data_IF_303825607525
#
_entry.id   IF_303825607525
#
_cell.length_a   1.000
_cell.length_b   1.000
_cell.length_c   1.000
_cell.angle_alpha   90.00
_cell.angle_beta   90.00
_cell.angle_gamma   90.00
#
_symmetry.space_group_name_H-M   'P 1'
#
loop_
_entity.id
_entity.type
_entity.pdbx_description
1 polymer ?
#
# COMPACT_ATOMS: atom_id res chain seq x y z
N UNK A 1 -5.99 13.87 -10.84
CA UNK A 1 -6.75 14.66 -9.35
C UNK A 1 -7.66 15.76 -9.75
N UNK A 2 -7.29 17.50 -9.96
CA UNK A 2 -7.93 18.07 -9.93
C UNK A 2 -9.25 17.67 -10.94
N UNK A 3 -8.85 17.36 -11.80
CA UNK A 3 -9.82 17.12 -13.06
C UNK A 3 -11.11 16.32 -12.24
N UNK A 4 -10.63 15.48 -11.59
CA UNK A 4 -11.79 14.35 -10.72
C UNK A 4 -12.64 15.31 -9.57
N UNK A 5 -11.63 16.23 -8.71
CA UNK A 5 -12.19 16.63 -7.79
C UNK A 5 -12.82 17.82 -8.79
N UNK A 6 -12.85 18.80 -9.13
CA UNK A 6 -13.81 19.32 -10.41
C UNK A 6 -14.69 19.01 -10.42
N UNK A 7 -14.64 17.90 -11.43
CA UNK A 7 -15.98 17.23 -12.45
C UNK A 7 -16.71 16.93 -10.66
N UNK A 8 -16.30 16.15 -9.90
CA UNK A 8 -17.20 15.78 -8.87
C UNK A 8 -17.73 17.14 -7.49
N UNK A 9 -17.46 18.06 -7.60
CA UNK A 9 -18.17 19.29 -7.29
C UNK A 9 -18.75 20.20 -8.55
N UNK A 10 -19.22 19.35 -9.70
CA UNK A 10 -19.86 19.93 -10.90
C UNK A 10 -19.29 21.80 -11.24
N UNK A 11 -17.89 21.67 -10.73
CA UNK A 11 -17.16 23.19 -11.75
C UNK A 11 -16.77 22.53 -12.89
N UNK A 12 -17.62 24.12 -13.51
CA UNK A 12 -16.26 24.38 -14.96
C UNK A 12 -14.68 24.54 -14.57
N UNK A 13 -14.32 25.00 -15.41
CA UNK A 13 -12.75 25.26 -15.04
C UNK A 13 -12.56 26.52 -14.90
N UNK A 14 -12.92 27.38 -15.73
CA UNK A 14 -13.59 28.88 -15.36
C UNK A 14 -14.19 29.35 -13.52
N UNK A 15 -14.97 28.41 -13.39
CA UNK A 15 -15.53 28.34 -11.96
C UNK A 15 -14.30 28.00 -10.99
N UNK A 16 -13.65 27.00 -11.24
CA UNK A 16 -12.39 26.24 -10.06
C UNK A 16 -11.13 27.36 -10.11
N UNK A 17 -11.37 27.81 -11.57
CA UNK A 17 -10.07 29.31 -11.25
C UNK A 17 -10.48 30.61 -10.57
N UNK A 18 -11.68 30.75 -10.47
CA UNK A 18 -12.19 31.78 -9.99
C UNK A 18 -12.34 31.62 -8.64
N UNK A 19 -12.59 30.36 -7.93
CA UNK A 19 -12.52 30.10 -6.67
C UNK A 19 -11.33 29.91 -5.97
N UNK A 20 -9.96 29.29 -6.85
CA UNK A 20 -8.99 29.13 -6.53
C UNK A 20 -7.64 30.43 -6.76
N UNK A 21 -8.34 31.44 -7.39
CA UNK A 21 -7.33 32.99 -7.33
C UNK A 21 -6.32 32.11 -8.20
N UNK A 22 -7.18 31.73 -9.26
CA UNK A 22 -6.03 31.36 -10.57
C UNK A 22 -6.31 31.91 -11.91
N UNK A 23 -6.01 31.34 -13.04
CA UNK A 23 -6.69 31.34 -14.31
C UNK A 23 -6.96 30.09 -14.72
N UNK A 24 -8.12 29.85 -15.81
CA UNK A 24 -8.46 29.02 -16.68
C UNK A 24 -7.59 28.04 -17.25
N UNK A 25 -6.85 28.93 -17.65
CA UNK A 25 -5.39 28.25 -18.92
C UNK A 25 -4.41 27.81 -17.83
N UNK A 26 -4.24 28.25 -16.37
CA UNK A 26 -3.53 27.39 -15.65
C UNK A 26 -4.21 25.79 -15.38
N UNK A 27 -5.94 25.86 -14.60
CA UNK A 27 -6.23 24.57 -13.90
C UNK A 27 -6.68 24.13 -15.61
N UNK A 28 -6.46 24.46 -16.54
CA UNK A 28 -6.58 23.54 -18.41
C UNK A 28 -5.16 22.93 -18.13
N UNK A 29 -4.01 23.67 -18.01
CA UNK A 29 -2.79 22.83 -17.99
C UNK A 29 -2.25 21.75 -16.74
N UNK A 30 -2.75 21.76 -15.96
CA UNK A 30 -2.75 21.41 -14.59
C UNK A 30 -3.50 19.93 -14.69
N UNK A 31 -4.93 19.93 -15.58
CA UNK A 31 -5.56 18.42 -15.82
C UNK A 31 -5.39 18.14 -17.07
N UNK A 32 -4.60 18.68 -17.94
CA UNK A 32 -3.54 18.33 -19.33
C UNK A 32 -1.95 17.21 -18.57
N UNK A 33 -2.01 17.27 -17.34
CA UNK A 33 -0.27 17.01 -16.83
C UNK A 33 1.01 17.72 -17.78
N UNK A 34 0.63 19.19 -18.35
CA UNK A 34 1.70 19.54 -18.81
C UNK A 34 2.01 20.52 -18.09
N UNK A 35 1.39 20.71 -17.10
CA UNK A 35 2.63 21.43 -15.76
C UNK A 35 2.51 20.80 -14.48
N UNK A 36 2.90 21.01 -13.55
CA UNK A 36 2.74 20.45 -12.20
C UNK A 36 2.59 21.69 -11.32
N UNK A 37 1.36 21.46 -10.76
CA UNK A 37 1.34 22.79 -9.67
C UNK A 37 2.17 22.65 -8.39
N UNK A 38 2.90 23.99 -7.55
CA UNK A 38 3.10 23.22 -6.66
C UNK A 38 2.56 22.88 -5.18
N UNK A 39 2.76 22.30 -4.35
CA UNK A 39 2.03 21.37 -3.39
C UNK A 39 1.02 22.67 -2.71
N UNK A 40 1.20 24.13 -2.65
CA UNK A 40 0.28 24.91 -1.98
C UNK A 40 -0.81 25.17 -3.24
N UNK A 41 -0.61 25.64 -4.11
CA UNK A 41 -1.51 25.65 -5.19
C UNK A 41 -2.37 24.50 -5.17
N UNK A 42 -1.53 22.77 -5.39
CA UNK A 42 -2.55 22.27 -5.72
C UNK A 42 -3.64 22.21 -4.60
N UNK A 43 -3.10 22.39 -3.00
CA UNK A 43 -3.91 22.62 -1.84
C UNK A 43 -5.04 23.54 -1.93
N UNK A 44 -4.46 24.79 -2.68
CA UNK A 44 -5.35 25.91 -2.91
C UNK A 44 -6.35 25.44 -3.93
N UNK A 45 -6.06 24.49 -4.71
CA UNK A 45 -7.37 24.37 -5.92
C UNK A 45 -8.37 23.47 -5.12
N UNK A 46 -7.89 22.12 -4.79
CA UNK A 46 -8.69 21.29 -4.41
C UNK A 46 -9.52 21.78 -3.29
N UNK A 47 -8.86 22.44 -2.43
CA UNK A 47 -9.75 22.94 -1.24
C UNK A 47 -11.14 23.68 -2.31
N UNK A 48 -10.49 24.28 -3.09
CA UNK A 48 -11.55 25.23 -3.81
C UNK A 48 -12.76 24.08 -4.49
N UNK A 49 -12.49 23.11 -4.78
CA UNK A 49 -13.25 21.93 -4.85
C UNK A 49 -13.91 20.99 -4.04
N UNK A 50 -13.64 21.78 -2.84
CA UNK A 50 -14.43 20.63 -1.81
C UNK A 50 -13.37 19.94 -0.95
N UNK A 51 -12.28 19.77 -1.51
CA UNK A 51 -11.51 18.93 -1.22
C UNK A 51 -10.31 18.81 -0.41
N UNK A 52 -10.33 18.42 0.38
CA UNK A 52 -8.66 18.67 1.29
C UNK A 52 -7.64 17.52 0.92
N UNK A 53 -6.47 18.07 0.99
CA UNK A 53 -5.20 17.45 0.19
C UNK A 53 -4.81 17.09 1.93
N UNK A 54 -4.74 15.73 1.96
CA UNK A 54 -3.84 15.37 2.88
C UNK A 54 -2.49 14.77 2.63
N UNK A 55 -1.19 15.39 2.59
CA UNK A 55 0.14 14.90 2.50
C UNK A 55 0.48 13.64 3.43
N UNK A 56 0.63 12.70 3.12
CA UNK A 56 1.71 11.80 4.39
C UNK A 56 3.34 11.54 3.74
N UNK A 57 4.31 12.03 4.24
CA UNK A 57 5.10 12.01 3.94
C UNK A 57 5.36 10.28 4.42
N UNK A 58 5.81 9.26 3.57
CA UNK A 58 6.08 8.20 3.78
C UNK A 58 8.01 8.02 3.36
N UNK A 59 8.28 7.73 4.28
CA UNK A 59 9.95 7.71 3.96
C UNK A 59 9.96 7.06 2.13
N UNK A 60 10.69 7.18 1.57
CA UNK A 60 10.59 6.41 0.26
C UNK A 60 11.02 4.89 0.92
N UNK A 61 10.21 4.08 -0.28
CA UNK A 61 10.40 2.85 -0.09
C UNK A 61 12.35 2.24 -0.40
N UNK A 62 12.74 2.85 1.34
CA UNK A 62 14.25 1.99 1.72
C UNK A 62 13.29 0.56 2.56
N UNK A 63 13.27 -0.88 2.06
CA UNK A 63 13.19 -1.86 2.83
C UNK A 63 13.77 -2.32 3.93
N UNK A 64 13.57 -1.33 4.97
CA UNK A 64 14.18 -1.10 6.10
C UNK A 64 13.64 -2.64 6.94
N UNK A 65 14.55 -3.74 6.94
CA UNK A 65 14.84 -4.57 7.81
C UNK A 65 15.69 -4.41 8.94
N UNK A 66 15.68 -3.68 9.42
CA UNK A 66 16.72 -3.46 10.38
C UNK A 66 15.85 -3.57 12.16
N UNK A 67 14.22 -3.88 11.69
CA UNK A 67 13.34 -3.89 12.76
C UNK A 67 13.85 -5.60 13.39
N UNK A 68 13.35 -5.73 14.98
CA UNK A 68 13.45 -7.09 15.55
C UNK A 68 12.62 -7.67 14.65
N UNK A 69 11.21 -7.79 13.97
CA UNK A 69 10.26 -8.44 13.30
C UNK A 69 10.95 -8.45 12.01
N UNK A 70 11.90 -8.02 11.93
CA UNK A 70 12.15 -7.96 9.99
C UNK A 70 13.59 -9.02 10.39
N UNK A 71 14.27 -8.99 11.31
CA UNK A 71 15.43 -9.69 11.85
C UNK A 71 15.00 -11.08 11.83
N UNK A 72 13.60 -11.04 13.43
CA UNK A 72 12.78 -12.42 13.26
C UNK A 72 12.72 -13.57 12.06
N UNK A 73 11.92 -12.63 11.19
CA UNK A 73 11.55 -13.19 9.67
C UNK A 73 13.23 -13.67 9.08
N UNK A 74 14.00 -12.76 9.23
CA UNK A 74 15.42 -13.40 8.25
C UNK A 74 16.26 -14.47 8.92
N UNK A 75 15.71 -14.75 9.97
CA UNK A 75 16.17 -16.13 10.80
C UNK A 75 15.63 -17.22 10.86
N UNK A 76 15.01 -16.92 10.24
CA UNK A 76 13.33 -17.83 10.60
C UNK A 76 12.91 -18.43 8.83
N UNK A 77 14.30 -17.45 7.89
CA UNK A 77 13.44 -17.85 6.00
C UNK A 77 13.02 -19.26 6.11
N UNK A 78 14.18 -20.01 6.11
CA UNK A 78 14.48 -21.38 5.51
C UNK A 78 13.40 -22.23 6.49
N UNK A 79 12.68 -22.12 7.27
CA UNK A 79 11.57 -22.71 8.12
C UNK A 79 10.72 -21.77 7.59
N UNK A 80 10.01 -20.91 7.49
CA UNK A 80 9.24 -20.10 7.00
C UNK A 80 9.06 -20.83 5.43
N UNK A 81 9.59 -20.59 4.69
CA UNK A 81 9.82 -21.01 3.15
C UNK A 81 9.51 -22.72 3.48
N UNK A 82 9.89 -23.35 4.46
CA UNK A 82 9.48 -25.12 4.13
C UNK A 82 7.85 -25.44 4.65
N UNK A 83 7.62 -23.92 5.53
CA UNK A 83 5.99 -24.24 6.23
C UNK A 83 5.14 -23.79 4.96
N UNK A 84 5.60 -22.53 4.08
CA UNK A 84 4.46 -21.93 3.33
C UNK A 84 4.45 -23.35 1.75
N UNK A 85 5.60 -24.22 1.73
CA UNK A 85 5.54 -24.91 0.87
C UNK A 85 4.52 -26.44 1.12
N UNK A 86 4.65 -26.59 2.29
CA UNK A 86 3.83 -27.81 3.15
C UNK A 86 2.31 -27.29 3.15
N UNK A 87 2.38 -26.19 3.25
CA UNK A 87 0.95 -25.78 3.14
C UNK A 87 0.34 -25.63 1.68
N UNK A 88 1.26 -26.09 0.66
CA UNK A 88 0.86 -25.51 -0.57
C UNK A 88 0.65 -24.26 -1.05
N UNK A 89 1.50 -23.27 -0.29
CA UNK A 89 1.74 -22.15 -0.53
C UNK A 89 3.30 -21.48 -1.40
N UNK A 90 2.91 -20.53 -2.29
CA UNK A 90 4.97 -20.30 -2.86
C UNK A 90 4.75 -18.86 -3.10
N UNK A 91 5.88 -18.37 -3.60
CA UNK A 91 6.55 -17.64 -3.30
C UNK A 91 5.53 -16.55 -2.30
N UNK A 92 6.29 -16.91 -0.67
CA UNK A 92 6.23 -15.87 0.45
C UNK A 92 7.05 -15.04 0.19
N UNK A 93 6.78 -13.69 0.33
CA UNK A 93 6.68 -12.55 0.89
C UNK A 93 6.10 -11.27 1.59
N UNK A 94 7.34 -10.60 2.43
CA UNK A 94 6.64 -9.62 3.22
C UNK A 94 6.17 -8.29 2.83
N UNK A 95 5.22 -7.95 3.55
CA UNK A 95 4.88 -6.85 3.04
C UNK A 95 4.16 -5.42 4.06
N UNK A 96 3.72 -4.56 3.89
CA UNK A 96 3.24 -4.00 5.30
C UNK A 96 4.37 -3.05 6.32
N UNK A 97 3.80 -3.04 7.78
CA UNK A 97 4.76 -2.11 8.32
C UNK A 97 5.72 -2.67 8.51
N UNK A 98 6.11 -3.96 8.79
CA UNK A 98 7.91 -4.47 8.93
C UNK A 98 8.70 -3.78 7.43
N UNK A 99 8.26 -4.13 6.20
CA UNK A 99 9.19 -3.55 5.32
C UNK A 99 9.40 -2.56 5.22
N UNK A 100 8.38 -1.33 6.15
CA UNK A 100 8.38 0.02 5.72
C UNK A 100 9.41 0.37 6.82
N UNK A 101 9.85 -0.13 7.65
CA UNK A 101 10.31 0.31 9.12
C UNK A 101 9.44 1.47 10.39
N UNK A 102 7.94 0.50 9.97
CA UNK A 102 7.23 1.36 10.90
C UNK A 102 6.54 0.55 12.14
N UNK A 103 7.05 -0.80 12.09
CA UNK A 103 6.02 -1.62 13.25
C UNK A 103 6.75 -1.41 14.51
N UNK A 104 5.49 -1.71 15.22
CA UNK A 104 6.06 -1.80 16.71
C UNK A 104 5.93 -3.08 17.16
N UNK A 105 6.12 -3.30 18.43
CA UNK A 105 5.92 -4.42 19.46
C UNK A 105 4.52 -5.03 19.01
N UNK A 106 3.49 -4.54 18.77
CA UNK A 106 2.07 -4.52 18.49
C UNK A 106 2.01 -4.85 17.35
N UNK A 107 2.64 -4.92 15.99
CA UNK A 107 2.45 -4.84 15.10
C UNK A 107 2.62 -5.99 14.30
N UNK A 108 1.32 -6.81 13.85
CA UNK A 108 1.35 -7.90 12.80
C UNK A 108 2.32 -8.12 12.02
N UNK A 109 3.01 -9.32 11.63
CA UNK A 109 3.69 -9.71 10.30
C UNK A 109 3.25 -9.69 9.31
N UNK A 110 2.95 -9.44 8.63
CA UNK A 110 2.50 -9.17 6.64
C UNK A 110 3.06 -10.18 5.98
N UNK A 111 2.30 -11.50 5.27
CA UNK A 111 3.10 -12.33 4.68
C UNK A 111 2.00 -12.36 3.30
N UNK A 112 2.36 -12.03 2.19
CA UNK A 112 1.59 -11.88 0.68
C UNK A 112 2.14 -13.23 0.18
N UNK A 113 1.75 -14.16 -0.25
CA UNK A 113 1.92 -15.49 -0.74
C UNK A 113 1.19 -16.17 -2.08
N UNK A 114 1.40 -16.96 -2.86
CA UNK A 114 0.41 -17.58 -3.85
C UNK A 114 0.34 -18.89 -4.10
N UNK A 115 -1.35 -19.20 -4.48
CA UNK A 115 -1.59 -20.06 -3.85
C UNK A 115 -2.80 -20.38 -5.00
N UNK A 116 -2.99 -21.82 -5.24
CA UNK A 116 -4.18 -21.72 -6.00
C UNK A 116 -5.72 -21.05 -5.31
N UNK A 117 -6.48 -20.62 -6.43
CA UNK A 117 -7.60 -19.42 -5.52
C UNK A 117 -8.21 -20.45 -5.14
N UNK A 118 -9.08 -21.14 -5.59
CA UNK A 118 -9.91 -22.06 -4.60
C UNK A 118 -9.51 -23.01 -3.70
N UNK A 119 -8.21 -22.51 -3.38
CA UNK A 119 -8.13 -23.23 -1.69
C UNK A 119 -7.24 -21.97 -1.12
N UNK A 120 -7.12 -21.25 -1.76
CA UNK A 120 -6.81 -19.84 -1.23
C UNK A 120 -6.91 -19.85 0.49
N UNK A 121 -8.07 -19.29 0.84
CA UNK A 121 -8.78 -19.06 2.29
C UNK A 121 -7.76 -20.38 3.44
N UNK A 122 -8.21 -21.94 3.05
CA UNK A 122 -7.80 -22.57 3.80
C UNK A 122 -6.60 -22.62 4.24
N UNK A 123 -5.67 -22.52 3.06
CA UNK A 123 -4.23 -22.24 3.09
C UNK A 123 -3.64 -21.61 3.46
N UNK A 124 -4.30 -20.19 3.70
CA UNK A 124 -3.92 -18.57 4.62
C UNK A 124 -3.81 -19.23 6.08
N UNK A 125 -5.02 -19.86 6.62
CA UNK A 125 -5.35 -20.03 7.84
C UNK A 125 -4.64 -21.01 8.39
N UNK A 126 -4.36 -21.92 7.51
CA UNK A 126 -3.65 -23.16 7.75
C UNK A 126 -1.60 -22.68 8.23
N UNK A 127 -1.76 -22.05 7.06
CA UNK A 127 -0.34 -21.28 7.02
C UNK A 127 -0.06 -19.99 8.27
N UNK A 128 -1.07 -19.32 8.52
CA UNK A 128 -0.92 -18.55 9.59
C UNK A 128 -0.89 -19.23 11.07
N UNK A 129 -1.20 -19.98 11.28
CA UNK A 129 -1.24 -20.60 12.45
C UNK A 129 0.23 -21.47 12.20
N UNK A 130 0.82 -21.88 11.80
CA UNK A 130 1.76 -22.40 11.71
C UNK A 130 3.31 -21.84 11.80
N UNK A 131 2.69 -20.50 11.07
CA UNK A 131 3.81 -19.31 11.69
C UNK A 131 3.65 -18.24 12.33
N UNK A 132 2.33 -18.07 13.45
CA UNK A 132 2.23 -17.53 14.82
C UNK A 132 3.09 -18.76 15.74
N UNK A 133 2.93 -19.87 15.64
CA UNK A 133 3.81 -20.76 16.39
C UNK A 133 5.34 -20.80 16.23
N UNK A 134 5.56 -20.33 15.03
CA UNK A 134 7.01 -20.48 14.86
C UNK A 134 8.01 -19.19 14.91
N UNK A 135 6.94 -18.54 14.71
CA UNK A 135 7.25 -17.16 15.26
C UNK A 135 6.89 -16.41 16.71
N UNK A 136 6.17 -17.03 16.86
CA UNK A 136 5.92 -16.34 18.09
C UNK A 136 5.11 -15.13 18.43
N UNK A 137 4.79 -14.56 17.39
CA UNK A 137 4.35 -13.14 17.32
C UNK A 137 2.80 -13.38 16.39
N UNK A 138 1.83 -12.21 16.29
CA UNK A 138 0.85 -11.91 15.42
C UNK A 138 1.22 -11.97 14.11
N UNK A 139 0.25 -12.91 12.69
CA UNK A 139 0.93 -13.21 11.45
C UNK A 139 -0.16 -12.83 10.90
N UNK A 140 -0.22 -12.06 9.92
CA UNK A 140 -1.40 -12.37 8.68
C UNK A 140 -0.85 -12.93 7.87
N UNK A 141 -1.37 -14.11 7.04
CA UNK A 141 -1.21 -14.23 5.66
C UNK A 141 -2.09 -13.85 4.26
N UNK A 142 -1.90 -13.21 3.72
CA UNK A 142 -2.28 -12.56 2.54
C UNK A 142 -2.43 -13.46 1.12
N UNK A 143 -3.38 -13.99 0.65
CA UNK A 143 -3.26 -14.69 -0.69
C UNK A 143 -3.64 -13.69 -1.67
N UNK A 144 -2.66 -13.97 -2.58
CA UNK A 144 -2.54 -12.48 -3.76
C UNK A 144 -3.63 -13.01 -4.65
N UNK A 145 -4.03 -14.54 -4.86
CA UNK A 145 -5.00 -14.49 -6.42
C UNK A 145 -6.82 -14.00 -5.14
N UNK A 146 -6.41 -13.79 -3.93
CA UNK A 146 -8.20 -13.29 -3.60
C UNK A 146 -8.10 -11.46 -3.15
N UNK A 147 -6.87 -10.88 -3.21
CA UNK A 147 -6.98 -9.75 -3.26
C UNK A 147 -7.67 -9.02 -3.97
N UNK A 148 -8.54 -7.65 -3.47
CA UNK A 148 -8.63 -6.72 -4.68
C UNK A 148 -8.09 -6.47 -5.21
N UNK A 149 -8.23 -5.87 -6.61
CA UNK A 149 -7.29 -5.31 -7.51
C UNK A 149 -6.11 -4.07 -6.84
N UNK A 150 -7.03 -3.19 -6.30
CA UNK A 150 -6.03 -2.04 -5.49
C UNK A 150 -5.30 -2.52 -4.82
N UNK A 151 -5.82 -3.40 -3.34
CA UNK A 151 -4.71 -3.76 -2.33
C UNK A 151 -4.00 -4.77 -2.93
N UNK A 152 -3.77 -5.66 -3.97
CA UNK A 152 -3.05 -6.63 -4.74
C UNK A 152 -2.05 -5.51 -5.42
N UNK A 153 -2.44 -4.17 -5.68
CA UNK A 153 -1.19 -3.52 -6.86
C UNK A 153 -0.25 -2.99 -5.71
N UNK A 154 -1.12 -2.48 -4.17
CA UNK A 154 -0.19 -1.98 -3.46
C UNK A 154 0.46 -2.83 -2.87
N UNK A 155 0.26 -4.09 -1.96
CA UNK A 155 1.14 -4.99 -1.79
C UNK A 155 2.33 -5.12 -2.74
N UNK A 156 2.17 -5.68 -4.07
CA UNK A 156 3.16 -6.09 -4.99
C UNK A 156 4.33 -5.07 -4.90
N UNK A 157 3.69 -3.87 -4.82
CA UNK A 157 4.50 -2.79 -5.59
C UNK A 157 5.91 -3.06 -3.37
N UNK A 158 5.50 -2.95 -2.69
CA UNK A 158 6.44 -3.19 -1.37
C UNK A 158 6.83 -4.76 -1.36
N UNK A 159 6.41 -5.57 -1.50
CA UNK A 159 6.45 -7.30 -0.94
C UNK A 159 7.41 -7.44 -1.54
N UNK A 160 8.56 -7.54 -0.14
CA UNK A 160 10.01 -8.18 -0.74
C UNK A 160 10.07 -10.28 -0.06
N UNK A 161 10.74 -10.31 -1.29
CA UNK A 161 10.91 -11.58 -1.34
C UNK A 161 11.64 -12.13 0.23
N UNK A 162 11.79 -13.75 0.77
CA UNK A 162 12.40 -13.61 1.91
C UNK A 162 12.80 -14.66 1.52
#
# INVERSE_FOLDING_TARGET
LIATARNKSGLTQAELATRAGTSQAAIARYEADRVSPSVSTLERVLRAAGEDLLLSSSRGSQTDLSSAKAQLVRKNKVEINSLARLHGARNIRLFGSVVRGEDTATSDIDFLVDTPREKALSISIALQAALEDLLECKVDVSPEAILKPHIRKAALKEAVAI
#
